data_IF_260709840928
#
_entry.id   IF_260709840928
#
_cell.length_a   1.000
_cell.length_b   1.000
_cell.length_c   1.000
_cell.angle_alpha   90.00
_cell.angle_beta   90.00
_cell.angle_gamma   90.00
#
_symmetry.space_group_name_H-M   'P 1'
#
loop_
_entity.id
_entity.type
_entity.pdbx_description
1 polymer ?
#
# COMPACT_ATOMS: atom_id res chain seq x y z
N UNK A 1 -9.09 7.47 8.69
CA UNK A 1 -8.01 7.15 8.00
C UNK A 1 -7.08 7.41 8.04
N UNK A 2 -6.22 6.49 8.19
CA UNK A 2 -4.76 6.87 8.33
C UNK A 2 -4.01 7.11 7.27
N UNK A 3 -2.80 8.47 7.82
CA UNK A 3 -2.17 9.08 6.39
C UNK A 3 -1.38 8.41 6.13
N UNK A 4 -0.76 8.47 5.31
CA UNK A 4 0.27 7.74 4.22
C UNK A 4 1.29 7.46 5.04
N UNK A 5 1.60 8.11 5.79
CA UNK A 5 2.77 8.14 6.57
C UNK A 5 3.07 7.03 7.88
N UNK A 6 1.26 7.14 8.51
CA UNK A 6 1.44 6.13 9.75
C UNK A 6 1.66 4.72 8.82
N UNK A 7 1.04 4.28 7.77
CA UNK A 7 0.82 3.55 7.04
C UNK A 7 2.06 2.66 6.96
N UNK A 8 3.32 3.89 5.91
CA UNK A 8 4.86 3.35 5.73
C UNK A 8 5.31 3.20 7.26
N UNK A 9 4.94 3.82 8.42
CA UNK A 9 5.87 3.32 9.72
C UNK A 9 5.56 1.81 10.01
N UNK A 10 4.05 1.42 9.70
CA UNK A 10 3.55 0.49 10.19
C UNK A 10 4.82 -0.91 9.05
N UNK A 11 4.51 -0.41 7.74
CA UNK A 11 5.08 -1.15 6.87
C UNK A 11 7.16 -1.17 7.38
N UNK A 12 8.10 -0.25 7.95
CA UNK A 12 9.23 -0.45 8.41
C UNK A 12 8.66 -1.19 9.46
N UNK A 13 8.10 -1.70 10.28
CA UNK A 13 7.85 -2.08 11.45
C UNK A 13 7.67 -4.06 11.00
N UNK A 14 7.20 -3.95 9.88
CA UNK A 14 7.11 -5.60 9.09
C UNK A 14 8.35 -5.55 8.54
N UNK A 15 8.66 -5.13 7.75
CA UNK A 15 10.07 -5.31 6.76
C UNK A 15 11.25 -4.42 7.04
N UNK A 16 11.59 -3.54 7.89
CA UNK A 16 12.66 -2.78 7.94
C UNK A 16 12.69 -1.78 6.90
N UNK A 17 13.52 -0.84 6.99
CA UNK A 17 13.92 0.20 5.78
C UNK A 17 13.66 1.21 6.41
N UNK A 18 13.01 2.26 5.50
CA UNK A 18 12.77 3.63 6.00
C UNK A 18 11.05 3.87 5.47
N UNK A 19 10.49 5.04 6.32
CA UNK A 19 9.29 5.04 5.42
C UNK A 19 8.93 5.47 4.35
N UNK A 20 9.90 6.05 3.59
CA UNK A 20 10.03 6.42 2.46
C UNK A 20 9.93 5.68 1.39
N UNK A 21 10.59 4.43 1.38
CA UNK A 21 10.73 3.00 1.09
C UNK A 21 9.11 2.38 0.52
N UNK A 22 8.30 3.07 1.08
CA UNK A 22 6.77 2.64 1.26
C UNK A 22 6.03 3.31 0.64
N UNK A 23 6.03 4.62 1.40
CA UNK A 23 5.16 5.56 1.53
C UNK A 23 4.55 5.62 -0.04
N UNK A 24 5.11 6.02 -1.11
CA UNK A 24 4.51 6.02 -2.58
C UNK A 24 3.52 5.07 -2.63
N UNK A 25 3.77 4.07 -2.28
CA UNK A 25 2.63 3.03 -2.60
C UNK A 25 1.22 3.09 -1.81
N UNK A 26 1.68 3.55 -0.68
CA UNK A 26 0.62 4.19 0.15
C UNK A 26 -0.16 5.01 -0.33
N UNK A 27 0.63 6.30 -0.29
CA UNK A 27 -0.04 7.28 -1.47
C UNK A 27 -0.81 7.59 -2.30
N UNK A 28 -0.42 5.98 -3.30
CA UNK A 28 -1.31 5.91 -4.86
C UNK A 28 -2.67 5.11 -4.01
N UNK A 29 -2.33 4.53 -3.16
CA UNK A 29 -3.77 3.81 -3.01
C UNK A 29 -4.89 4.87 -2.14
N UNK A 30 -4.28 5.90 -1.87
CA UNK A 30 -4.75 6.49 -0.78
C UNK A 30 -5.60 7.52 -2.50
N UNK A 31 -4.68 8.00 -3.27
CA UNK A 31 -4.94 8.48 -4.51
C UNK A 31 -6.31 8.22 -5.26
N UNK A 32 -5.95 6.77 -5.99
CA UNK A 32 -7.05 5.87 -6.01
C UNK A 32 -8.30 5.96 -5.52
N UNK A 33 -8.34 5.80 -4.27
CA UNK A 33 -9.42 5.81 -3.22
C UNK A 33 -10.42 6.36 -3.47
N UNK A 34 -9.57 8.13 -3.72
CA UNK A 34 -10.43 9.32 -3.55
C UNK A 34 -11.23 9.69 -5.13
N UNK A 35 -10.69 8.76 -6.15
CA UNK A 35 -10.92 8.48 -7.81
C UNK A 35 -12.52 8.08 -7.59
N UNK A 36 -11.96 7.03 -7.35
CA UNK A 36 -13.39 5.81 -6.92
C UNK A 36 -14.28 6.42 -5.95
N UNK A 37 -14.18 7.51 -5.45
CA UNK A 37 -15.27 8.32 -4.81
C UNK A 37 -15.59 7.12 -2.97
N UNK A 38 -16.54 7.94 -1.99
CA UNK A 38 -16.22 7.30 -1.26
C UNK A 38 -17.12 5.87 -0.70
N UNK A 39 -17.59 5.31 -2.44
CA UNK A 39 -18.18 3.53 -2.00
C UNK A 39 -17.07 2.83 -0.94
N UNK A 40 -18.25 2.89 -0.05
CA UNK A 40 -16.74 1.59 0.67
C UNK A 40 -17.39 0.30 0.02
N UNK A 41 -18.71 0.21 -0.62
CA UNK A 41 -18.79 -1.40 -1.68
C UNK A 41 -17.70 -1.20 -2.56
N UNK A 42 -17.20 -0.82 -3.05
CA UNK A 42 -16.39 -0.47 -4.40
C UNK A 42 -14.98 -0.83 -3.57
N UNK A 43 -14.28 0.00 -2.88
CA UNK A 43 -13.26 -0.71 -2.47
C UNK A 43 -13.30 -1.72 -1.82
N UNK A 44 -14.24 -2.55 -1.05
CA UNK A 44 -14.00 -3.48 -0.60
C UNK A 44 -13.83 -4.92 -2.43
N UNK A 45 -14.69 -4.55 -2.97
CA UNK A 45 -14.98 -5.53 -4.30
C UNK A 45 -13.51 -5.20 -4.80
N UNK A 46 -12.91 -4.46 -5.15
CA UNK A 46 -11.67 -4.14 -5.81
C UNK A 46 -10.48 -3.99 -5.44
N UNK A 47 -10.54 -4.26 -4.32
CA UNK A 47 -9.33 -4.30 -3.18
C UNK A 47 -8.14 -5.26 -4.17
N UNK A 48 -8.41 -6.33 -4.33
CA UNK A 48 -7.50 -7.67 -4.98
C UNK A 48 -7.17 -7.33 -6.32
N UNK A 49 -8.19 -6.10 -7.11
CA UNK A 49 -7.46 -5.41 -8.39
C UNK A 49 -6.61 -4.37 -8.05
N UNK A 50 -6.70 -3.75 -7.16
CA UNK A 50 -6.20 -2.53 -6.72
C UNK A 50 -4.59 -3.05 -6.50
N UNK A 51 -4.80 -4.39 -5.41
CA UNK A 51 -3.40 -4.64 -5.07
C UNK A 51 -2.62 -4.90 -6.59
N UNK A 52 -3.63 -5.81 -7.52
CA UNK A 52 -3.23 -6.32 -9.00
C UNK A 52 -2.39 -4.92 -9.63
N UNK A 53 -2.93 -3.80 -9.66
CA UNK A 53 -2.78 -2.31 -10.62
C UNK A 53 -1.45 -1.65 -9.64
N UNK A 54 -1.19 -2.23 -8.24
CA UNK A 54 -0.33 -1.55 -7.66
C UNK A 54 0.50 -2.74 -7.95
N UNK A 55 0.78 -3.86 -8.29
CA UNK A 55 2.07 -4.29 -8.45
C UNK A 55 2.45 -3.93 -9.94
N UNK A 56 1.56 -3.60 -11.04
CA UNK A 56 1.61 -3.15 -12.45
C UNK A 56 2.11 -2.39 -12.55
N UNK A 57 1.92 -1.26 -11.39
CA UNK A 57 2.67 0.48 -11.43
C UNK A 57 4.02 0.59 -10.64
N UNK A 58 4.42 -0.29 -9.76
CA UNK A 58 5.57 -0.28 -8.78
C UNK A 58 6.16 -1.48 -8.84
N UNK A 59 6.25 -2.65 -9.92
CA UNK A 59 6.46 -3.74 -9.78
C UNK A 59 6.22 -4.81 -8.97
N UNK A 60 6.40 -5.85 -8.86
CA UNK A 60 6.62 -7.25 -8.06
C UNK A 60 6.57 -7.30 -6.53
N UNK A 61 8.00 -6.89 -6.81
CA UNK A 61 9.27 -6.33 -5.63
C UNK A 61 9.86 -5.42 -5.79
N UNK A 62 10.19 -5.15 -4.99
CA UNK A 62 11.69 -4.25 -4.39
C UNK A 62 12.55 -4.40 -3.40
N UNK A 63 13.47 -3.70 -3.52
CA UNK A 63 14.38 -3.28 -2.45
C UNK A 63 14.25 -2.17 -1.43
N UNK A 64 14.06 -2.74 0.09
CA UNK A 64 14.25 -1.14 0.71
C UNK A 64 15.49 -0.86 1.07
N UNK A 65 15.80 0.04 2.20
CA UNK A 65 17.14 0.58 2.59
C UNK A 65 17.91 0.11 3.19
N UNK A 66 17.17 -1.46 3.78
CA UNK A 66 17.93 -2.41 4.04
C UNK A 66 18.58 -3.30 3.39
N UNK A 67 18.57 -3.42 2.08
CA UNK A 67 18.50 -3.96 1.03
C UNK A 67 17.87 -5.35 1.06
N UNK A 68 16.47 -5.12 1.82
CA UNK A 68 15.77 -6.70 1.89
C UNK A 68 14.67 -6.80 1.15
N UNK A 69 14.23 -7.69 -0.10
CA UNK A 69 13.36 -7.33 -0.58
C UNK A 69 11.85 -7.63 0.13
N UNK A 70 11.36 -6.84 -0.55
CA UNK A 70 9.69 -6.56 -0.06
C UNK A 70 9.08 -6.58 -1.53
N UNK A 71 7.43 -7.83 -1.32
CA UNK A 71 6.81 -7.86 -2.45
C UNK A 71 5.51 -6.71 -2.35
N UNK A 72 5.37 -6.21 -3.21
CA UNK A 72 4.44 -4.91 -4.14
C UNK A 72 3.22 -5.13 -3.40
N UNK A 73 2.59 -6.89 -3.41
CA UNK A 73 1.51 -7.27 -2.91
C UNK A 73 1.17 -6.99 -1.43
N UNK A 74 2.17 -7.12 -0.81
CA UNK A 74 1.94 -7.54 0.55
C UNK A 74 1.94 -6.11 1.33
N UNK A 75 2.71 -4.70 0.64
CA UNK A 75 2.29 -3.63 1.23
C UNK A 75 1.07 -3.25 0.58
N UNK A 76 0.93 -3.52 -0.42
CA UNK A 76 -0.87 -3.38 -0.82
C UNK A 76 -1.80 -3.94 -0.26
N UNK A 77 -1.80 -5.02 0.16
CA UNK A 77 -2.14 -6.00 1.46
C UNK A 77 -2.56 -5.39 3.08
N UNK A 78 -1.64 -5.07 3.38
CA UNK A 78 -1.16 -4.47 4.41
C UNK A 78 -1.97 -2.69 4.75
N UNK A 79 -2.26 -1.73 3.56
CA UNK A 79 -2.70 -0.97 3.23
C UNK A 79 -4.28 -1.06 3.47
N UNK A 80 -4.49 -2.00 2.43
CA UNK A 80 -6.23 -2.21 2.47
C UNK A 80 -6.89 -2.96 3.80
N UNK A 81 -6.23 -3.73 4.67
CA UNK A 81 -6.13 -4.27 5.92
C UNK A 81 -6.41 -3.06 6.99
N UNK A 82 -4.91 -2.35 6.90
CA UNK A 82 -5.51 -1.14 7.74
C UNK A 82 -6.49 0.15 7.91
N UNK A 83 -6.72 0.17 6.63
CA UNK A 83 -7.53 0.71 5.88
C UNK A 83 -9.26 0.52 6.51
N UNK A 84 -9.19 -1.06 6.59
CA UNK A 84 -10.78 -1.50 6.47
C UNK A 84 -11.06 -1.96 8.10
N UNK A 85 -9.86 -1.62 9.28
CA UNK A 85 -9.87 -2.27 10.45
C UNK A 85 -10.84 -0.63 11.26
#
# INVERSE_FOLDING_TARGET
MAHPLLHAKSSVKKWGGKPEDYIHIHDWFDSTKSWLGNSFHRMFRHHSEGIFECEERFGKSFQNSDGKTVYTRYVGEQHVKEDCN
#
